data_IF_973547279293
#
_entry.id   IF_973547279293
#
_cell.length_a   1.000
_cell.length_b   1.000
_cell.length_c   1.000
_cell.angle_alpha   90.00
_cell.angle_beta   90.00
_cell.angle_gamma   90.00
#
_symmetry.space_group_name_H-M   'P 1'
#
loop_
_entity.id
_entity.type
_entity.pdbx_description
1 polymer ?
#
# COMPACT_ATOMS: atom_id res chain seq x y z
N UNK A 1 11.89 55.64 -6.24
CA UNK A 1 12.17 54.21 -6.44
C UNK A 1 11.68 52.85 -6.01
N UNK A 2 11.47 52.78 -7.18
CA UNK A 2 9.90 51.37 -7.48
C UNK A 2 10.78 50.09 -7.09
N UNK A 3 10.52 49.62 -5.62
CA UNK A 3 10.52 48.71 -5.54
C UNK A 3 10.46 47.42 -6.15
N UNK A 4 11.45 46.64 -6.92
CA UNK A 4 12.14 45.43 -7.77
C UNK A 4 11.35 44.48 -7.19
N UNK A 5 10.44 43.79 -7.10
CA UNK A 5 9.77 42.75 -6.65
C UNK A 5 10.36 41.33 -7.31
N UNK A 6 11.63 40.64 -6.36
CA UNK A 6 12.65 39.79 -6.50
C UNK A 6 11.33 38.50 -7.31
N UNK A 7 11.83 37.60 -8.37
CA UNK A 7 10.64 36.61 -8.73
C UNK A 7 10.96 35.37 -7.68
N UNK A 8 9.12 35.15 -7.35
CA UNK A 8 9.09 34.10 -6.29
C UNK A 8 9.39 33.19 -7.35
N UNK A 9 11.05 32.30 -6.90
CA UNK A 9 11.55 31.30 -7.02
C UNK A 9 10.13 29.93 -7.30
N UNK A 10 9.52 29.65 -7.98
CA UNK A 10 8.55 28.54 -8.58
C UNK A 10 9.24 27.45 -7.69
N UNK A 11 8.87 26.80 -6.53
CA UNK A 11 8.76 26.16 -5.51
C UNK A 11 8.28 24.79 -5.88
N UNK A 12 10.03 24.17 -6.72
CA UNK A 12 9.41 23.18 -7.27
C UNK A 12 8.99 22.11 -6.54
N UNK A 13 7.39 20.98 -6.51
CA UNK A 13 6.72 20.36 -5.63
C UNK A 13 7.88 18.98 -5.58
N UNK A 14 8.46 18.97 -4.11
CA UNK A 14 9.22 18.05 -4.36
C UNK A 14 9.12 16.45 -4.95
N UNK A 15 7.59 16.39 -5.02
CA UNK A 15 7.12 15.03 -5.32
C UNK A 15 7.32 14.87 -7.01
N UNK A 16 7.74 16.00 -7.81
CA UNK A 16 7.76 15.55 -9.30
C UNK A 16 8.92 15.11 -9.93
N UNK A 17 9.97 14.68 -9.34
CA UNK A 17 11.21 14.10 -9.94
C UNK A 17 11.41 12.89 -8.42
N UNK A 18 11.68 11.62 -9.25
CA UNK A 18 11.92 10.13 -8.43
C UNK A 18 13.14 10.84 -7.91
N UNK A 19 13.14 10.09 -6.77
CA UNK A 19 14.35 10.20 -5.56
C UNK A 19 14.93 8.87 -6.35
N UNK A 20 16.58 9.41 -6.42
CA UNK A 20 17.53 8.75 -6.41
C UNK A 20 17.50 7.87 -4.92
N UNK A 21 18.44 6.46 -5.14
CA UNK A 21 18.56 5.37 -4.32
C UNK A 21 20.15 5.44 -4.56
N UNK A 22 20.70 5.35 -3.83
CA UNK A 22 22.41 5.00 -3.69
C UNK A 22 22.23 3.51 -4.04
N UNK A 23 23.58 3.01 -4.92
CA UNK A 23 23.75 2.34 -5.08
C UNK A 23 24.01 1.30 -4.17
N UNK A 24 23.16 -0.05 -4.18
CA UNK A 24 23.40 -1.20 -3.00
C UNK A 24 22.46 -0.98 -1.59
N UNK A 25 22.19 0.21 -1.65
CA UNK A 25 20.81 0.68 -0.69
C UNK A 25 19.84 -0.07 -0.92
N UNK A 26 18.97 -0.17 0.17
CA UNK A 26 17.45 -0.04 0.30
C UNK A 26 16.58 0.23 -1.64
N UNK A 27 15.99 -0.81 -1.90
CA UNK A 27 15.18 -0.68 -3.21
C UNK A 27 14.10 -0.28 -3.22
N UNK A 28 13.53 0.21 -4.25
CA UNK A 28 12.51 1.16 -4.22
C UNK A 28 11.00 0.15 -3.92
N UNK A 29 11.27 -1.46 -3.59
CA UNK A 29 10.33 -2.37 -3.06
C UNK A 29 10.52 -2.25 -1.66
N UNK A 30 11.55 -2.23 -1.11
CA UNK A 30 12.25 -1.78 0.90
C UNK A 30 11.23 -0.29 1.14
N UNK A 31 11.66 0.52 0.04
CA UNK A 31 11.00 2.36 0.26
C UNK A 31 9.72 2.34 0.36
N UNK A 32 9.16 1.52 -0.40
CA UNK A 32 7.75 1.43 -0.66
C UNK A 32 7.26 0.58 0.90
N UNK A 33 7.47 -0.55 0.89
CA UNK A 33 7.37 -1.70 2.58
C UNK A 33 7.55 -0.69 3.40
N UNK A 34 8.12 0.38 3.82
CA UNK A 34 8.60 0.71 4.72
C UNK A 34 7.67 2.04 4.76
N UNK A 35 6.97 2.45 4.07
CA UNK A 35 5.85 3.67 4.44
C UNK A 35 4.49 2.69 4.07
N UNK A 36 4.17 1.76 3.14
CA UNK A 36 2.57 1.29 3.65
C UNK A 36 2.71 0.35 4.66
N UNK A 37 3.91 -0.18 5.05
CA UNK A 37 3.66 -0.98 6.20
C UNK A 37 3.81 -0.04 7.76
N UNK A 38 3.69 1.22 7.75
CA UNK A 38 3.06 1.67 8.57
C UNK A 38 1.60 2.31 8.49
N UNK A 39 1.06 1.76 9.90
CA UNK A 39 -0.46 1.87 9.77
C UNK A 39 -0.97 4.01 9.75
N UNK A 40 0.04 4.35 11.07
CA UNK A 40 -0.66 5.93 10.63
C UNK A 40 -0.33 6.48 9.63
N UNK A 41 0.77 6.03 8.60
CA UNK A 41 1.50 6.71 7.41
C UNK A 41 0.21 6.60 6.59
N UNK A 42 -0.54 5.39 6.21
CA UNK A 42 -1.57 5.09 5.58
C UNK A 42 -2.89 5.73 6.37
N UNK A 43 -3.22 5.92 7.14
CA UNK A 43 -4.25 6.46 7.70
C UNK A 43 -3.87 8.23 7.36
N UNK A 44 -2.86 8.63 7.63
CA UNK A 44 -3.01 10.34 7.88
C UNK A 44 -3.16 10.69 6.20
N UNK A 45 -2.45 9.32 5.16
CA UNK A 45 -2.20 9.43 3.64
C UNK A 45 -3.77 9.59 3.47
N UNK A 46 -4.59 8.68 3.62
CA UNK A 46 -5.99 8.15 3.36
C UNK A 46 -6.70 9.73 3.58
N UNK A 47 -6.43 10.57 5.00
CA UNK A 47 -7.07 11.92 5.40
C UNK A 47 -6.56 12.63 4.19
N UNK A 48 -5.17 12.92 4.30
CA UNK A 48 -4.79 13.73 3.10
C UNK A 48 -5.17 13.70 1.32
N UNK A 49 -5.33 12.86 1.51
CA UNK A 49 -6.07 12.11 0.20
C UNK A 49 -7.64 12.76 -0.30
N UNK A 50 -8.39 12.80 0.98
CA UNK A 50 -9.96 13.12 1.02
C UNK A 50 -9.67 15.26 1.59
N UNK A 51 -8.37 15.29 1.62
CA UNK A 51 -8.32 17.04 1.95
C UNK A 51 -8.25 17.32 2.94
N UNK A 52 -7.75 16.59 3.92
CA UNK A 52 -7.51 17.31 4.74
C UNK A 52 -5.74 18.00 5.58
N UNK A 53 -5.78 18.89 5.23
CA UNK A 53 -4.05 19.71 5.25
C UNK A 53 -3.56 19.97 6.53
N UNK A 54 -4.67 20.11 7.74
CA UNK A 54 -4.18 20.75 9.37
C UNK A 54 -3.49 19.73 10.37
N UNK A 55 -2.82 20.45 10.97
CA UNK A 55 -2.29 19.37 11.92
C UNK A 55 -3.78 18.95 13.03
N UNK A 56 -4.34 19.95 13.09
CA UNK A 56 -5.11 19.96 14.38
C UNK A 56 -6.90 18.66 13.72
N UNK A 57 -6.62 18.68 12.25
CA UNK A 57 -7.48 18.03 11.70
C UNK A 57 -6.90 16.23 11.80
N UNK A 58 -5.71 16.62 11.52
CA UNK A 58 -5.08 15.08 11.12
C UNK A 58 -5.19 14.37 12.95
N UNK A 59 -4.76 14.98 13.51
CA UNK A 59 -5.31 14.66 15.59
C UNK A 59 -6.62 14.35 15.59
N UNK A 60 -7.63 14.74 14.79
CA UNK A 60 -9.21 14.90 15.65
C UNK A 60 -9.51 13.47 14.80
N UNK A 61 -8.68 13.44 13.31
CA UNK A 61 -9.90 12.41 12.58
C UNK A 61 -9.07 11.10 12.47
N UNK A 62 -8.02 11.17 12.96
CA UNK A 62 -6.92 9.85 12.62
C UNK A 62 -7.11 9.09 13.93
N UNK A 63 -7.49 9.81 15.85
CA UNK A 63 -7.23 9.75 16.91
C UNK A 63 -5.54 9.03 17.43
N UNK A 64 -4.93 9.86 16.52
CA UNK A 64 -3.46 9.81 17.14
C UNK A 64 -2.74 10.89 18.21
N UNK A 65 -1.48 10.30 18.76
CA UNK A 65 -1.18 11.28 19.56
C UNK A 65 0.32 12.56 18.63
N UNK A 66 -0.07 13.70 19.42
CA UNK A 66 0.99 14.45 19.23
C UNK A 66 2.61 14.24 18.75
N UNK A 67 3.36 13.24 19.24
CA UNK A 67 4.16 12.57 19.35
C UNK A 67 4.22 12.34 17.83
N UNK A 68 3.49 11.12 17.74
CA UNK A 68 3.12 9.96 16.31
C UNK A 68 3.16 10.73 15.36
N UNK A 69 2.13 11.85 15.48
CA UNK A 69 1.49 12.49 14.10
C UNK A 69 2.77 13.63 13.60
N UNK A 70 3.92 14.50 14.39
CA UNK A 70 4.61 14.86 14.11
C UNK A 70 5.74 14.01 13.58
N UNK A 71 6.13 13.67 14.31
CA UNK A 71 7.19 12.41 13.78
C UNK A 71 6.73 11.56 12.45
N UNK A 72 5.67 11.17 11.73
CA UNK A 72 4.86 10.93 10.63
C UNK A 72 4.72 12.12 9.62
N UNK A 73 3.96 13.24 9.99
CA UNK A 73 4.14 14.33 9.12
C UNK A 73 5.86 14.80 8.46
N UNK A 74 6.42 14.69 9.45
CA UNK A 74 8.32 15.36 8.86
C UNK A 74 8.42 13.77 8.47
N UNK A 75 8.08 12.71 8.55
CA UNK A 75 8.50 11.37 7.39
C UNK A 75 8.50 11.63 6.13
N UNK A 76 6.56 11.72 6.85
CA UNK A 76 6.04 12.02 4.96
C UNK A 76 6.32 13.50 4.11
N UNK A 77 6.94 13.98 4.61
CA UNK A 77 7.57 15.61 4.19
C UNK A 77 8.84 15.18 3.78
N UNK A 78 9.38 14.37 4.23
CA UNK A 78 11.41 14.06 3.93
C UNK A 78 11.37 13.00 2.94
N UNK A 79 10.00 12.55 2.78
CA UNK A 79 9.89 11.31 1.50
C UNK A 79 9.04 12.07 0.49
N UNK A 80 8.89 13.02 0.51
CA UNK A 80 8.27 14.12 -0.83
C UNK A 80 6.58 13.56 -0.70
N UNK A 81 5.91 12.95 -0.14
CA UNK A 81 4.45 12.49 0.10
C UNK A 81 4.03 13.77 0.33
N UNK A 82 4.37 14.48 1.56
CA UNK A 82 3.93 15.82 1.92
C UNK A 82 4.59 16.86 1.66
N UNK A 83 4.21 17.97 1.38
CA UNK A 83 4.80 19.23 1.51
C UNK A 83 4.36 20.37 2.81
N UNK A 84 5.29 20.79 3.56
CA UNK A 84 4.67 22.11 4.33
C UNK A 84 4.81 23.10 3.79
N UNK A 85 3.08 23.88 3.88
CA UNK A 85 3.34 24.95 3.76
C UNK A 85 2.95 26.21 4.66
N UNK A 86 3.78 27.17 4.91
CA UNK A 86 3.60 28.15 6.27
C UNK A 86 2.56 28.70 5.72
N UNK A 87 1.25 29.23 6.17
CA UNK A 87 0.45 30.69 5.43
C UNK A 87 0.46 31.75 6.58
N UNK A 88 0.95 31.23 8.01
CA UNK A 88 0.77 32.57 9.24
C UNK A 88 2.17 32.05 9.87
N UNK A 89 2.87 33.01 9.92
CA UNK A 89 4.51 32.94 10.47
C UNK A 89 4.45 33.62 12.33
N UNK A 90 3.38 34.23 12.77
CA UNK A 90 3.17 34.64 14.15
C UNK A 90 1.36 34.43 14.70
N UNK A 91 0.94 33.74 15.24
CA UNK A 91 2.28 32.07 15.26
C UNK A 91 2.16 31.32 14.31
N UNK A 92 2.87 30.84 14.09
CA UNK A 92 3.49 29.84 13.45
C UNK A 92 2.12 28.65 12.81
N UNK A 93 1.56 28.87 11.86
CA UNK A 93 0.71 27.64 11.17
C UNK A 93 1.02 27.43 9.64
N UNK A 94 0.56 25.88 9.04
CA UNK A 94 1.38 25.54 8.47
C UNK A 94 0.02 24.69 7.85
N UNK A 95 0.02 24.16 6.90
CA UNK A 95 -0.88 22.82 6.23
C UNK A 95 0.27 21.73 5.89
N UNK A 96 -0.28 20.74 5.76
CA UNK A 96 0.80 19.34 4.87
C UNK A 96 0.11 18.83 3.60
N UNK A 97 0.36 19.52 2.64
CA UNK A 97 -0.09 19.06 1.27
C UNK A 97 0.35 17.84 0.75
N UNK A 98 -0.45 17.39 0.29
CA UNK A 98 -0.10 16.24 -1.00
C UNK A 98 1.09 16.91 -1.85
N UNK A 99 1.83 15.99 -2.19
CA UNK A 99 2.93 16.28 -3.54
C UNK A 99 2.35 15.74 -4.66
N UNK A 100 2.73 15.23 -5.72
CA UNK A 100 2.32 14.95 -6.82
C UNK A 100 2.63 13.01 -6.34
N UNK A 101 3.71 13.22 -5.79
CA UNK A 101 4.40 11.25 -5.60
C UNK A 101 3.07 11.48 -4.20
N UNK A 102 2.73 12.08 -3.52
CA UNK A 102 1.61 11.52 -2.47
C UNK A 102 0.33 11.21 -3.36
N UNK A 103 0.25 11.87 -4.34
CA UNK A 103 -1.53 11.91 -5.14
C UNK A 103 -1.27 10.36 -5.79
N UNK A 104 -0.26 9.99 -5.97
CA UNK A 104 0.25 8.78 -7.06
C UNK A 104 -0.14 7.68 -5.93
N UNK A 105 0.21 8.00 -4.69
CA UNK A 105 -0.49 6.28 -4.01
C UNK A 105 -1.98 6.36 -3.83
N UNK A 106 -2.78 6.81 -4.30
CA UNK A 106 -4.29 7.06 -4.27
C UNK A 106 -5.40 5.46 -4.97
N UNK A 107 -4.32 5.04 -5.86
CA UNK A 107 -4.72 3.50 -6.12
C UNK A 107 -4.23 2.58 -5.58
N UNK A 108 -3.41 2.48 -4.28
CA UNK A 108 -2.74 1.48 -3.14
C UNK A 108 -4.32 2.16 -2.26
N UNK A 109 -4.70 3.11 -1.81
CA UNK A 109 -5.50 2.93 -0.64
C UNK A 109 -7.39 2.73 -1.16
N UNK A 110 -7.48 2.66 -2.46
CA UNK A 110 -8.31 2.05 -2.95
C UNK A 110 -8.70 0.77 -3.38
N UNK A 111 -7.19 -0.08 -3.64
CA UNK A 111 -7.14 -1.12 -3.89
C UNK A 111 -7.25 -1.50 -2.40
N UNK A 112 -6.52 -1.04 -1.33
CA UNK A 112 -7.02 -1.82 -0.02
C UNK A 112 -8.07 -2.03 0.41
N UNK A 113 -9.06 -0.23 0.20
CA UNK A 113 -10.41 -0.40 0.09
C UNK A 113 -11.37 -1.87 -0.31
N UNK A 114 -11.09 -2.06 -1.22
CA UNK A 114 -11.96 -2.84 -2.09
C UNK A 114 -11.64 -4.26 -1.46
N UNK A 115 -10.58 -4.44 -1.33
CA UNK A 115 -10.27 -6.04 -0.70
C UNK A 115 -10.27 -6.22 0.53
N UNK A 116 -10.10 -5.15 1.82
CA UNK A 116 -10.61 -5.26 2.75
C UNK A 116 -12.51 -4.95 2.46
N UNK A 117 -12.84 -4.35 2.24
CA UNK A 117 -14.38 -4.32 1.95
C UNK A 117 -15.10 -5.82 1.04
N UNK A 118 -14.20 -6.14 1.02
CA UNK A 118 -14.49 -7.69 0.51
C UNK A 118 -14.41 -8.90 1.01
N UNK A 119 -13.15 -8.92 1.01
CA UNK A 119 -12.93 -10.16 2.21
C UNK A 119 -12.47 -10.27 3.72
N UNK A 120 -13.10 -9.40 4.12
CA UNK A 120 -12.79 -8.67 5.93
C UNK A 120 -14.41 -9.08 6.24
N UNK A 121 -14.89 -10.14 6.96
CA UNK A 121 -15.85 -9.78 7.57
C UNK A 121 -16.61 -8.64 8.20
N UNK A 122 -16.02 -7.87 9.06
CA UNK A 122 -16.36 -6.92 10.36
C UNK A 122 -16.33 -5.74 9.00
N UNK A 123 -15.53 -5.57 7.76
CA UNK A 123 -15.42 -4.52 6.85
C UNK A 123 -16.86 -4.47 5.56
N UNK A 124 -17.15 -5.90 5.45
CA UNK A 124 -18.23 -5.45 4.67
C UNK A 124 -19.55 -5.13 4.99
N UNK A 125 -19.10 -4.78 6.47
CA UNK A 125 -21.12 -4.30 7.16
C UNK A 125 -19.76 -2.85 7.68
N UNK A 126 -18.84 -1.80 7.42
CA UNK A 126 -18.34 -0.94 8.06
C UNK A 126 -17.97 0.01 7.07
N UNK A 127 -16.97 -0.35 5.90
CA UNK A 127 -16.91 0.73 4.75
C UNK A 127 -18.01 0.96 4.01
N UNK A 128 -18.20 2.34 3.35
CA UNK A 128 -18.97 2.88 2.80
C UNK A 128 -18.71 2.05 1.16
N UNK A 129 -19.83 2.35 0.72
CA UNK A 129 -19.78 1.95 -1.13
C UNK A 129 -19.29 3.06 -2.27
N UNK A 130 -18.34 2.75 -2.88
CA UNK A 130 -17.90 4.26 -3.65
C UNK A 130 -18.71 4.00 -5.07
N UNK A 131 -18.92 5.31 -5.58
CA UNK A 131 -19.50 5.66 -6.52
C UNK A 131 -18.76 6.76 -7.67
N UNK A 132 -18.80 5.54 -8.97
CA UNK A 132 -17.92 6.65 -9.74
C UNK A 132 -18.75 7.87 -10.85
N UNK A 133 -18.53 8.75 -10.29
CA UNK A 133 -18.91 9.78 -10.94
C UNK A 133 -18.93 10.09 -12.10
N UNK A 134 -18.56 9.30 -13.15
CA UNK A 134 -18.94 9.66 -14.50
C UNK A 134 -19.63 8.60 -15.03
N UNK A 135 -19.83 7.49 -14.47
CA UNK A 135 -20.41 6.59 -14.87
C UNK A 135 -22.17 6.49 -14.08
N UNK A 136 -21.80 7.19 -12.71
CA UNK A 136 -22.70 7.11 -11.91
C UNK A 136 -23.24 5.73 -10.84
N UNK A 137 -22.20 4.54 -11.65
CA UNK A 137 -22.55 3.20 -10.72
C UNK A 137 -21.63 2.94 -9.44
N UNK A 138 -21.80 2.02 -8.60
CA UNK A 138 -21.49 1.62 -7.48
C UNK A 138 -20.51 0.90 -7.95
N UNK A 139 -18.63 1.10 -7.56
CA UNK A 139 -17.56 0.18 -8.73
C UNK A 139 -17.01 -0.65 -7.85
N UNK A 140 -16.47 -1.55 -8.02
CA UNK A 140 -15.29 -2.45 -7.84
C UNK A 140 -14.02 -2.06 -8.63
N UNK A 141 -13.06 -1.81 -8.22
CA UNK A 141 -11.33 -1.16 -8.60
C UNK A 141 -11.27 -2.41 -9.24
N UNK A 142 -10.77 -2.44 -10.82
CA UNK A 142 -10.42 -3.98 -11.34
C UNK A 142 -9.04 -3.17 -11.71
N UNK A 143 -7.79 -4.04 -11.56
CA UNK A 143 -6.66 -3.84 -11.72
C UNK A 143 -6.43 -4.49 -13.38
N UNK A 144 -5.88 -3.18 -14.64
CA UNK A 144 -6.08 -3.79 -16.30
C UNK A 144 -4.60 -3.03 -16.47
N UNK A 145 -3.99 -3.45 -17.34
CA UNK A 145 -2.81 -3.08 -17.93
C UNK A 145 -2.90 -2.21 -19.29
N UNK A 146 -2.18 -0.91 -18.35
CA UNK A 146 -2.27 0.25 -19.40
C UNK A 146 -1.57 0.14 -20.95
N UNK A 147 -1.37 -1.07 -21.81
CA UNK A 147 -0.57 -1.08 -22.67
C UNK A 147 -2.16 -1.94 -23.55
N UNK A 148 -2.56 -2.75 -22.95
CA UNK A 148 -3.67 -3.71 -23.83
C UNK A 148 -5.22 -3.44 -23.32
N UNK A 149 -5.44 -3.03 -21.99
CA UNK A 149 -6.03 -2.32 -21.38
C UNK A 149 -7.54 -4.03 -20.90
N UNK A 150 -6.55 -5.05 -20.78
CA UNK A 150 -7.14 -6.46 -20.65
C UNK A 150 -6.91 -6.52 -18.90
N UNK A 151 -7.77 -7.16 -18.11
CA UNK A 151 -7.38 -7.28 -16.44
C UNK A 151 -6.68 -8.15 -16.28
N UNK A 152 -5.67 -7.55 -15.43
CA UNK A 152 -4.23 -8.28 -14.73
C UNK A 152 -4.60 -9.10 -13.41
N UNK A 153 -4.78 -10.55 -13.46
CA UNK A 153 -4.65 -11.17 -12.69
C UNK A 153 -2.92 -11.81 -11.98
N UNK A 154 -2.53 -12.25 -10.75
CA UNK A 154 -1.27 -12.04 -10.39
C UNK A 154 -0.59 -13.74 -11.48
N UNK A 155 -1.83 -14.58 -11.83
CA UNK A 155 -1.47 -15.55 -12.49
C UNK A 155 -1.12 -15.08 -13.99
N UNK A 156 -1.17 -13.69 -14.47
CA UNK A 156 -1.07 -12.92 -16.18
C UNK A 156 0.11 -12.02 -16.12
N UNK A 157 1.11 -12.22 -14.65
CA UNK A 157 2.30 -11.93 -14.39
C UNK A 157 3.38 -12.67 -14.31
N UNK A 158 4.34 -12.07 -15.37
CA UNK A 158 5.80 -12.83 -15.16
C UNK A 158 6.56 -11.69 -14.36
N UNK A 159 7.27 -12.14 -13.23
CA UNK A 159 8.15 -11.15 -12.52
C UNK A 159 9.39 -11.95 -12.32
N UNK A 160 10.41 -10.68 -12.59
CA UNK A 160 11.79 -11.25 -12.06
C UNK A 160 12.56 -10.01 -11.14
N UNK A 161 13.78 -10.56 -10.59
CA UNK A 161 14.22 -9.73 -9.93
C UNK A 161 14.94 -8.49 -10.97
N UNK A 162 15.07 -7.21 -10.96
CA UNK A 162 15.77 -6.44 -11.73
C UNK A 162 17.19 -6.19 -11.14
N UNK A 163 17.97 -5.54 -11.88
CA UNK A 163 19.49 -5.54 -11.54
C UNK A 163 19.27 -4.59 -9.99
N UNK A 164 18.21 -3.93 -9.27
CA UNK A 164 18.60 -3.77 -7.98
C UNK A 164 17.35 -4.44 -6.82
N UNK A 165 17.31 -5.52 -7.65
CA UNK A 165 16.05 -5.99 -6.80
C UNK A 165 16.86 -7.49 -6.42
N UNK A 166 17.01 -7.55 -4.85
CA UNK A 166 16.83 -8.78 -4.19
C UNK A 166 16.09 -8.92 -2.81
N UNK A 167 15.67 -9.78 -2.62
CA UNK A 167 14.84 -10.18 -0.97
C UNK A 167 15.39 -9.47 0.32
N UNK A 168 16.93 -9.15 0.58
CA UNK A 168 17.14 -8.28 1.18
C UNK A 168 16.90 -6.89 1.15
N UNK A 169 17.66 -6.70 0.04
CA UNK A 169 17.26 -4.93 -0.40
C UNK A 169 15.75 -4.67 -0.51
N UNK A 170 15.05 -5.61 -0.66
CA UNK A 170 13.60 -5.17 -0.76
C UNK A 170 12.95 -5.55 1.21
N UNK A 171 13.59 -6.02 1.92
CA UNK A 171 12.70 -6.07 3.46
C UNK A 171 13.28 -4.31 3.85
N UNK A 172 12.21 -3.47 4.30
CA UNK A 172 12.65 -2.36 5.07
C UNK A 172 13.13 -2.56 6.25
N UNK A 173 14.67 -2.03 6.15
CA UNK A 173 15.42 -1.93 7.71
C UNK A 173 14.55 -1.81 9.05
N UNK A 174 13.83 -0.66 9.10
CA UNK A 174 12.73 -0.88 10.05
C UNK A 174 11.71 -0.94 9.57
N UNK A 175 10.07 -1.62 10.04
CA UNK A 175 8.26 -1.32 10.11
C UNK A 175 8.46 -0.84 11.28
N UNK A 176 7.84 0.47 11.60
CA UNK A 176 8.14 0.76 13.16
C UNK A 176 7.18 -0.10 13.47
N UNK A 177 7.48 -0.83 14.87
CA UNK A 177 6.97 -1.67 15.42
C UNK A 177 6.06 -1.23 16.52
N UNK A 178 4.69 -1.30 16.62
CA UNK A 178 3.77 -1.06 17.60
C UNK A 178 4.23 -1.59 18.69
N UNK A 179 4.68 -0.70 19.63
CA UNK A 179 4.81 -0.91 20.97
C UNK A 179 3.29 -1.22 21.74
N UNK A 180 2.80 -2.61 21.89
CA UNK A 180 1.13 -2.14 22.52
C UNK A 180 1.42 -1.37 23.43
N UNK A 181 0.72 0.47 23.52
CA UNK A 181 0.54 0.44 24.86
C UNK A 181 -0.85 0.18 25.11
N UNK A 182 -0.88 -0.47 25.83
CA UNK A 182 -2.31 -0.98 26.72
C UNK A 182 -3.54 -0.03 27.26
N UNK A 183 -2.87 1.02 26.96
CA UNK A 183 -3.81 2.25 27.85
C UNK A 183 -4.68 3.20 26.26
N UNK A 184 -4.27 2.67 25.39
CA UNK A 184 -4.86 2.84 23.96
C UNK A 184 -5.82 2.22 23.45
N UNK A 185 -6.97 2.24 24.24
CA UNK A 185 -8.22 1.22 23.76
C UNK A 185 -8.12 0.25 22.71
N UNK A 186 -8.91 -0.25 22.32
CA UNK A 186 -9.06 -1.59 21.43
C UNK A 186 -10.57 -0.77 20.52
N UNK A 187 -10.72 0.42 20.36
CA UNK A 187 -11.51 1.05 19.97
C UNK A 187 -11.30 1.83 18.55
N UNK A 188 -10.20 1.60 18.28
CA UNK A 188 -9.78 1.92 16.87
C UNK A 188 -9.77 0.24 15.67
N UNK A 189 -10.90 -0.15 16.00
CA UNK A 189 -10.63 -1.20 14.58
C UNK A 189 -10.30 -0.17 13.33
N UNK A 190 -8.91 -0.67 13.30
CA UNK A 190 -8.01 0.51 12.08
C UNK A 190 -9.06 0.05 10.72
N UNK A 191 -8.83 1.03 10.05
CA UNK A 191 -9.53 0.75 8.54
C UNK A 191 -9.12 -0.21 7.98
N UNK A 192 -7.93 -0.82 8.16
CA UNK A 192 -6.56 -1.71 7.25
C UNK A 192 -6.44 -2.75 8.33
N UNK A 193 -6.86 -3.52 9.06
CA UNK A 193 -6.38 -4.38 9.92
C UNK A 193 -5.74 -5.72 9.60
N UNK A 194 -6.40 -6.68 8.08
CA UNK A 194 -5.59 -7.33 7.49
C UNK A 194 -4.81 -7.04 6.69
N UNK A 195 -4.93 -5.47 5.91
CA UNK A 195 -4.24 -4.91 5.09
C UNK A 195 -2.85 -5.72 6.14
N UNK A 196 -2.41 -4.60 7.51
CA UNK A 196 -1.74 -4.60 8.26
C UNK A 196 -1.34 -5.74 8.95
N UNK A 197 -1.62 -7.02 8.64
CA UNK A 197 -1.32 -8.08 9.10
C UNK A 197 -0.56 -8.21 7.48
N UNK A 198 -0.47 -8.36 6.47
CA UNK A 198 0.57 -8.50 5.39
C UNK A 198 1.14 -7.87 5.55
N UNK A 199 0.98 -6.01 5.33
CA UNK A 199 2.23 -5.10 5.31
C UNK A 199 3.17 -4.54 6.25
N UNK A 200 2.07 -4.88 7.60
CA UNK A 200 2.37 -4.33 8.62
C UNK A 200 4.24 -4.73 9.33
N UNK A 201 4.93 -5.98 9.17
CA UNK A 201 6.15 -6.56 8.63
C UNK A 201 6.40 -7.05 7.97
N UNK A 202 7.55 -6.12 7.74
CA UNK A 202 9.01 -6.65 7.11
C UNK A 202 9.02 -8.01 6.21
N UNK A 203 8.41 -9.14 7.06
CA UNK A 203 8.82 -10.31 6.58
C UNK A 203 7.24 -10.82 6.00
N UNK A 204 6.12 -10.57 6.37
CA UNK A 204 4.77 -10.81 6.72
C UNK A 204 4.57 -9.95 4.85
N UNK A 205 5.13 -8.66 4.25
CA UNK A 205 5.55 -8.48 3.31
C UNK A 205 6.52 -8.95 2.46
N UNK A 206 7.47 -9.52 2.77
CA UNK A 206 8.29 -10.46 1.73
C UNK A 206 7.44 -11.90 1.29
N UNK A 207 6.49 -12.29 2.62
CA UNK A 207 6.35 -13.87 1.87
C UNK A 207 4.83 -13.48 1.24
N UNK A 208 4.28 -12.84 1.23
CA UNK A 208 2.82 -12.28 0.45
C UNK A 208 3.76 -12.22 -0.95
N UNK A 209 4.93 -11.43 -1.26
CA UNK A 209 5.71 -11.18 -2.41
C UNK A 209 5.79 -12.75 -3.01
N UNK A 210 6.38 -13.40 -1.92
CA UNK A 210 7.05 -14.54 -2.27
C UNK A 210 6.22 -15.97 -2.72
N UNK A 211 5.04 -15.61 -2.28
CA UNK A 211 3.94 -16.84 -2.58
C UNK A 211 3.22 -15.52 -3.81
N UNK A 212 3.18 -14.61 -3.65
CA UNK A 212 2.27 -14.40 -5.72
C UNK A 212 3.49 -14.43 -6.73
N UNK A 213 4.78 -14.59 -6.56
CA UNK A 213 5.65 -15.28 -7.24
C UNK A 213 5.62 -16.93 -7.38
N UNK A 214 4.62 -17.52 -6.60
CA UNK A 214 5.12 -18.96 -6.74
C UNK A 214 5.53 -19.87 -5.77
N UNK A 215 6.13 -19.07 -4.72
CA UNK A 215 6.73 -20.08 -3.72
C UNK A 215 5.48 -20.49 -3.06
N UNK A 216 5.67 -21.93 -2.61
CA UNK A 216 5.21 -22.64 -1.74
C UNK A 216 5.53 -23.66 -0.59
N UNK A 217 6.39 -23.57 -0.92
CA UNK A 217 7.07 -24.51 -0.09
C UNK A 217 7.97 -24.12 1.35
N UNK A 218 7.78 -24.43 2.24
CA UNK A 218 8.70 -23.93 4.04
C UNK A 218 9.90 -23.23 3.62
N UNK A 219 10.94 -24.74 2.87
CA UNK A 219 12.02 -24.51 2.77
C UNK A 219 12.62 -23.61 1.30
N UNK A 220 11.77 -23.23 0.56
CA UNK A 220 11.74 -22.17 -0.51
C UNK A 220 11.86 -20.48 0.37
N UNK A 221 10.71 -20.94 0.98
CA UNK A 221 10.54 -19.24 1.60
C UNK A 221 12.07 -18.95 2.91
N UNK A 222 12.58 -20.06 3.60
CA UNK A 222 13.33 -19.60 4.23
C UNK A 222 14.43 -19.44 3.61
N UNK A 223 14.98 -19.79 2.83
CA UNK A 223 16.48 -19.74 1.41
C UNK A 223 16.02 -18.54 0.96
N UNK A 224 14.73 -18.23 0.56
CA UNK A 224 14.42 -16.47 -0.08
C UNK A 224 14.92 -15.77 0.57
N UNK A 225 13.72 -15.24 1.43
CA UNK A 225 14.18 -14.30 2.49
C UNK A 225 15.31 -14.53 3.31
N UNK A 226 16.11 -15.33 3.68
CA UNK A 226 16.88 -15.09 4.96
C UNK A 226 16.67 -14.93 6.41
N UNK A 227 15.37 -15.11 6.22
CA UNK A 227 14.69 -14.85 7.73
C UNK A 227 14.78 -16.32 8.84
N UNK A 228 14.65 -16.22 9.75
CA UNK A 228 14.98 -17.46 10.89
C UNK A 228 13.09 -18.19 10.75
N UNK A 229 13.71 -19.39 10.82
CA UNK A 229 12.89 -20.80 10.25
C UNK A 229 11.38 -20.43 11.53
N UNK A 230 11.52 -19.61 12.77
CA UNK A 230 10.82 -19.51 13.47
C UNK A 230 9.64 -18.87 13.28
N UNK A 231 10.44 -17.40 12.85
CA UNK A 231 9.51 -16.52 12.48
C UNK A 231 8.68 -16.61 10.89
N UNK A 232 9.46 -17.59 9.89
CA UNK A 232 8.63 -17.56 9.27
C UNK A 232 7.39 -18.29 9.22
N UNK A 233 7.50 -19.53 9.88
CA UNK A 233 6.56 -20.73 11.02
C UNK A 233 5.30 -19.47 11.16
N UNK A 234 5.92 -18.33 11.71
CA UNK A 234 4.94 -17.55 12.41
C UNK A 234 4.19 -16.89 11.55
N UNK A 235 4.77 -16.19 10.70
CA UNK A 235 4.12 -15.52 9.39
C UNK A 235 3.11 -16.45 8.65
N UNK A 236 3.78 -17.52 8.50
CA UNK A 236 2.99 -18.29 7.72
C UNK A 236 1.46 -18.80 8.25
N UNK A 237 1.77 -19.46 9.64
CA UNK A 237 0.63 -19.51 10.19
C UNK A 237 -0.32 -18.42 10.83
N UNK A 238 -0.28 -16.84 10.33
CA UNK A 238 -0.55 -15.86 10.61
C UNK A 238 -1.56 -15.32 9.28
N UNK A 239 -0.65 -16.32 7.77
CA UNK A 239 -1.66 -16.19 6.99
C UNK A 239 -2.51 -17.16 6.71
N UNK A 240 -2.56 -17.93 7.30
CA UNK A 240 -3.49 -19.32 7.15
C UNK A 240 -4.47 -18.97 8.14
N UNK A 241 -4.62 -18.18 9.73
CA UNK A 241 -4.82 -17.89 10.25
C UNK A 241 -6.53 -16.87 9.94
N UNK A 242 -6.02 -16.01 8.83
CA UNK A 242 -6.47 -15.03 8.12
C UNK A 242 -7.08 -15.35 6.69
N UNK A 243 -6.88 -16.77 5.99
CA UNK A 243 -7.16 -17.12 5.24
C UNK A 243 -6.44 -16.62 3.84
N UNK A 244 -5.81 -16.17 4.13
CA UNK A 244 -4.85 -15.83 2.82
C UNK A 244 -4.07 -16.87 2.15
N UNK A 245 -3.71 -17.44 2.64
CA UNK A 245 -2.86 -18.87 2.49
C UNK A 245 -3.59 -20.33 2.93
N UNK A 246 -3.91 -20.86 2.52
CA UNK A 246 -3.96 -22.82 2.56
C UNK A 246 -2.75 -23.57 2.90
N UNK A 247 -2.66 -23.97 4.33
CA UNK A 247 -1.73 -25.50 4.42
C UNK A 247 -1.95 -26.37 4.13
N UNK A 248 -1.50 -26.97 2.59
CA UNK A 248 -1.42 -28.40 1.93
C UNK A 248 -0.54 -29.73 2.58
N UNK A 249 -1.04 -30.72 2.66
CA UNK A 249 0.07 -32.04 2.48
C UNK A 249 0.03 -32.86 4.22
N UNK A 250 -0.32 -31.83 5.36
CA UNK A 250 -0.54 -32.26 7.01
C UNK A 250 -1.27 -33.74 7.07
N UNK A 251 -0.94 -34.95 6.55
CA UNK A 251 -1.61 -36.31 6.96
C UNK A 251 -1.08 -37.12 5.49
N UNK A 252 -0.35 -38.31 6.04
CA UNK A 252 -0.41 -39.21 6.80
C UNK A 252 1.17 -40.02 6.50
N UNK A 253 1.71 -40.14 7.67
CA UNK A 253 2.45 -41.53 7.36
C UNK A 253 3.92 -41.89 6.66
N UNK A 254 4.22 -40.69 6.07
CA UNK A 254 5.58 -40.18 4.87
C UNK A 254 6.65 -39.77 5.12
N UNK A 255 7.56 -40.27 5.55
CA UNK A 255 9.03 -39.31 6.04
C UNK A 255 9.43 -37.99 4.88
N UNK A 256 8.19 -37.79 4.08
CA UNK A 256 8.61 -36.05 3.30
C UNK A 256 7.30 -35.32 3.29
N UNK A 257 6.67 -35.35 4.79
CA UNK A 257 5.63 -34.73 5.12
C UNK A 257 5.07 -33.24 5.35
N UNK A 258 6.28 -31.90 4.25
CA UNK A 258 6.30 -30.92 4.95
C UNK A 258 5.17 -30.31 4.26
N UNK A 259 4.73 -29.39 5.19
CA UNK A 259 3.25 -29.19 4.61
C UNK A 259 3.49 -27.62 3.40
N UNK A 260 2.80 -27.90 2.35
CA UNK A 260 3.04 -26.69 1.10
C UNK A 260 2.10 -25.74 1.91
N UNK A 261 2.14 -24.10 1.46
CA UNK A 261 1.58 -23.45 1.24
C UNK A 261 0.86 -22.63 0.09
N UNK A 262 -0.47 -22.26 0.03
CA UNK A 262 -0.73 -22.55 -0.87
C UNK A 262 -1.74 -20.75 -0.91
N UNK A 263 -1.41 -19.95 -2.17
CA UNK A 263 -2.64 -18.73 -2.01
C UNK A 263 -4.30 -19.37 -2.34
N UNK A 264 -4.98 -18.58 -1.49
CA UNK A 264 -6.24 -18.34 -1.21
C UNK A 264 -6.43 -17.70 -2.08
N UNK A 265 -8.06 -17.91 -3.13
CA UNK A 265 -9.09 -16.77 -3.51
C UNK A 265 -8.76 -15.31 -2.89
N UNK A 266 -8.68 -15.26 -1.48
CA UNK A 266 -8.51 -14.08 -0.81
C UNK A 266 -6.98 -13.52 -0.82
N UNK A 267 -6.37 -14.58 -1.09
CA UNK A 267 -4.61 -14.09 -1.06
C UNK A 267 -4.42 -13.66 -2.52
N UNK A 268 -4.85 -14.08 -3.70
CA UNK A 268 -5.47 -13.79 -4.82
C UNK A 268 -5.43 -12.32 -5.27
N UNK A 269 -6.88 -12.22 -4.56
CA UNK A 269 -7.10 -10.92 -4.63
C UNK A 269 -6.34 -9.69 -3.81
N UNK A 270 -5.45 -10.15 -3.58
CA UNK A 270 -4.63 -8.49 -2.96
C UNK A 270 -3.75 -8.11 -3.74
N UNK A 271 -3.98 -9.16 -5.07
CA UNK A 271 -2.37 -8.72 -5.72
C UNK A 271 -2.92 -7.45 -6.12
N UNK A 272 -3.35 -6.79 -6.77
CA UNK A 272 -3.86 -5.47 -7.01
C UNK A 272 -3.24 -4.42 -6.46
N UNK A 273 -3.51 -4.54 -4.96
CA UNK A 273 -2.54 -3.75 -4.00
C UNK A 273 -0.92 -3.94 -3.82
N UNK A 274 -0.93 -5.24 -3.91
CA UNK A 274 0.92 -5.34 -4.85
C UNK A 274 1.55 -4.78 -5.98
N UNK A 275 0.39 -4.53 -6.82
CA UNK A 275 0.91 -4.51 -8.17
C UNK A 275 0.88 -3.01 -8.45
N UNK A 276 -0.12 -1.82 -8.06
CA UNK A 276 0.02 -0.65 -7.76
C UNK A 276 1.16 0.21 -6.97
N UNK A 277 1.20 -1.11 -5.79
CA UNK A 277 2.14 -0.03 -4.77
C UNK A 277 4.01 -0.07 -5.45
N UNK A 278 3.60 -1.58 -6.26
CA UNK A 278 5.23 -1.73 -6.81
C UNK A 278 5.42 -0.80 -8.00
N UNK A 279 4.40 -0.38 -8.65
CA UNK A 279 4.20 0.52 -10.37
C UNK A 279 4.52 1.69 -9.36
N UNK A 280 3.70 2.45 -8.62
CA UNK A 280 4.21 3.80 -7.57
C UNK A 280 5.40 3.69 -7.12
N UNK A 281 6.36 2.82 -6.57
CA UNK A 281 7.57 3.15 -6.39
C UNK A 281 8.60 2.72 -7.29
N UNK A 282 8.36 1.86 -8.42
CA UNK A 282 9.19 2.04 -9.52
C UNK A 282 9.23 3.33 -9.97
N UNK A 283 7.86 4.10 -10.34
CA UNK A 283 8.00 5.42 -10.71
C UNK A 283 8.64 6.39 -10.17
N UNK A 284 8.75 6.28 -8.55
CA UNK A 284 9.09 7.67 -7.36
C UNK A 284 10.50 7.08 -7.31
N UNK A 285 11.72 6.20 -7.19
CA UNK A 285 12.15 5.63 -6.27
C UNK A 285 12.84 4.61 -7.70
N UNK A 286 14.17 5.59 -7.76
CA UNK A 286 15.06 5.36 -9.32
C UNK A 286 16.60 4.91 -8.42
N UNK A 287 16.61 3.39 -8.78
CA UNK A 287 18.06 3.43 -8.42
C UNK A 287 18.67 3.29 -9.45
N UNK A 288 20.32 3.69 -9.79
CA UNK A 288 20.88 3.80 -11.06
C UNK A 288 21.45 2.09 -11.56
N UNK A 289 21.13 1.19 -11.03
CA UNK A 289 21.46 0.07 -11.24
C UNK A 289 19.97 -0.48 -12.39
N UNK A 290 18.88 -0.02 -12.32
CA UNK A 290 18.03 -0.35 -12.52
C UNK A 290 16.61 -0.89 -11.58
N UNK A 291 15.50 -1.07 -12.13
CA UNK A 291 14.15 -1.39 -11.54
C UNK A 291 14.36 -2.69 -10.37
N UNK A 292 13.55 -2.82 -9.21
CA UNK A 292 14.05 -3.64 -8.35
C UNK A 292 13.24 -4.93 -9.07
N UNK A 293 11.93 -5.12 -9.79
CA UNK A 293 11.25 -5.90 -10.33
C UNK A 293 11.22 -5.35 -12.29
N UNK A 294 11.48 -6.86 -12.73
CA UNK A 294 10.88 -6.58 -14.50
C UNK A 294 9.68 -7.63 -14.15
N UNK A 295 9.05 -6.76 -14.77
CA UNK A 295 7.48 -7.59 -14.50
C UNK A 295 6.91 -7.53 -16.37
N UNK A 296 6.27 -8.27 -16.37
CA UNK A 296 5.68 -8.26 -18.06
C UNK A 296 4.27 -9.08 -18.08
N UNK A 297 3.67 -8.59 -18.68
CA UNK A 297 2.32 -9.42 -18.63
C UNK A 297 1.83 -9.90 -19.97
N UNK A 298 1.62 -11.48 -19.18
CA UNK A 298 1.99 -12.63 -20.32
C UNK A 298 1.30 -12.11 -21.52
N UNK A 299 -0.28 -12.23 -21.11
CA UNK A 299 -1.39 -11.54 -22.37
C UNK A 299 -0.87 -11.20 -23.80
N UNK A 300 0.34 -9.64 -23.47
CA UNK A 300 0.12 -8.52 -24.55
C UNK A 300 1.78 -9.24 -24.38
N UNK A 301 2.85 -9.38 -23.59
CA UNK A 301 4.39 -9.64 -23.83
C UNK A 301 4.60 -8.28 -23.66
N UNK A 302 4.03 -7.41 -23.55
CA UNK A 302 4.69 -5.80 -23.01
C UNK A 302 5.13 -5.87 -21.48
N UNK A 303 6.21 -4.98 -20.99
CA UNK A 303 5.99 -4.53 -19.30
C UNK A 303 4.96 -3.85 -18.86
N UNK A 304 4.77 -4.69 -17.93
CA UNK A 304 3.83 -4.22 -17.19
C UNK A 304 3.85 -3.00 -16.48
N UNK A 305 2.61 -2.36 -17.11
CA UNK A 305 2.29 -0.69 -16.42
C UNK A 305 0.53 -1.08 -16.07
N UNK A 306 0.30 -0.96 -14.79
CA UNK A 306 -1.21 -0.68 -14.73
C UNK A 306 -1.62 0.61 -14.10
N UNK A 307 -3.37 0.42 -13.98
CA UNK A 307 -4.31 0.91 -13.46
C UNK A 307 -5.37 0.74 -13.04
N UNK A 308 -6.04 1.24 -12.33
CA UNK A 308 -7.81 0.94 -11.73
C UNK A 308 -8.49 1.34 -12.64
N UNK A 309 -9.48 0.21 -13.25
CA UNK A 309 -10.42 0.39 -14.27
C UNK A 309 -11.97 0.35 -13.45
N UNK A 310 -13.29 0.98 -13.54
CA UNK A 310 -14.30 0.57 -13.14
C UNK A 310 -14.76 -0.56 -14.07
N UNK A 311 -15.60 -1.39 -13.04
CA UNK A 311 -15.72 -2.46 -13.29
C UNK A 311 -17.30 -2.53 -14.42
N UNK A 312 -17.37 -0.68 -13.67
CA UNK A 312 -19.11 -0.86 -14.51
C UNK A 312 -19.06 -0.48 -15.84
N UNK A 313 -18.06 0.53 -16.13
CA UNK A 313 -17.90 0.89 -17.63
C UNK A 313 -16.44 1.21 -18.28
N UNK A 314 -15.75 0.05 -17.82
CA UNK A 314 -13.95 0.28 -17.97
C UNK A 314 -13.06 1.58 -18.23
N UNK A 315 -13.81 2.24 -17.34
CA UNK A 315 -12.92 3.71 -17.94
C UNK A 315 -12.29 3.78 -16.33
N UNK A 316 -10.76 4.06 -16.83
CA UNK A 316 -9.96 4.15 -15.95
C UNK A 316 -10.37 5.19 -14.48
N UNK A 317 -9.87 4.90 -13.24
CA UNK A 317 -10.69 5.35 -12.11
C UNK A 317 -9.56 6.47 -11.78
N UNK A 318 -10.09 7.78 -11.24
CA UNK A 318 -8.95 9.30 -10.62
C UNK A 318 -9.96 9.46 -9.45
N UNK A 319 -8.60 9.61 -8.67
CA UNK A 319 -9.26 10.03 -6.84
C UNK A 319 -10.45 10.95 -7.27
N UNK A 320 -10.20 12.14 -8.31
CA UNK A 320 -11.07 13.09 -8.49
C UNK A 320 -12.96 13.02 -9.00
N UNK A 321 -12.54 11.06 -9.48
CA UNK A 321 -14.10 11.10 -10.04
C UNK A 321 -14.19 10.03 -9.62
N UNK A 322 -14.82 9.78 -7.67
CA UNK A 322 -14.78 8.94 -6.57
C UNK A 322 -15.90 9.71 -5.38
N UNK A 323 -16.86 9.32 -5.55
CA UNK A 323 -17.90 9.75 -4.25
C UNK A 323 -18.17 8.61 -3.29
N UNK A 324 -18.01 8.69 -2.11
CA UNK A 324 -18.06 8.01 -1.21
C UNK A 324 -19.65 8.10 -0.70
N UNK A 325 -20.63 6.91 -1.10
CA UNK A 325 -21.78 6.99 -0.83
C UNK A 325 -21.83 7.05 0.82
N UNK A 326 -22.97 7.73 1.14
CA UNK A 326 -23.11 7.67 2.40
C UNK A 326 -24.05 6.55 2.72
N UNK A 327 -24.07 5.59 4.24
CA UNK A 327 -24.28 4.64 4.37
C UNK A 327 -26.00 5.22 5.06
N UNK A 328 -27.04 4.73 4.65
CA UNK A 328 -28.41 5.32 4.99
C UNK A 328 -28.50 4.58 6.51
N UNK A 329 -28.65 5.26 7.47
CA UNK A 329 -28.63 5.19 8.59
C UNK A 329 -30.24 4.28 8.76
N UNK A 330 -29.77 2.43 8.83
CA UNK A 330 -31.45 2.25 9.33
C UNK A 330 -31.55 2.58 10.87
N UNK A 331 -32.94 3.31 10.79
CA UNK A 331 -33.38 3.85 11.80
C UNK A 331 -33.80 2.35 12.48
N UNK A 332 -33.12 2.19 13.59
CA UNK A 332 -34.06 1.28 14.42
C UNK A 332 -35.21 1.35 14.62
N UNK A 333 -36.07 0.79 13.95
CA UNK A 333 -37.55 0.88 14.35
C UNK A 333 -37.58 0.57 16.07
N UNK A 334 -38.45 0.82 16.86
CA UNK A 334 -38.92 0.81 18.09
C UNK A 334 -39.37 -0.51 18.79
#
# INVERSE_FOLDING_TARGET
MRSVSEPVVDDVDPGTVPNRLDPGSTNAIGRMLGLLGDEWTLLILQRALRGTTRYGQFLDEVAISNAVLTSRLATMEREGLLRRVVYQERPVRAEYVLTQRGRGLWPVTIAIWDWERRWVPRHAATLPAMRHALCGQNFAPVLTCTGCREVVRSGDVHAEWGPSGSWERSVPESTTRRRSDPRVDRSSAGLFPETMAIFGNRWSSALIGASLRGLTRFGDFEEALGAPPSLVAERLRAFCDIGVLEARGRRTGGADGRAEYHLTDKGHAFYPVVAVAIDWAHHWYAAEEGPALVQQHVPCGAPLAVALACDQCSADLHGSDIEVVPRAHRRSDR
#
